data_IF_877919908970
#
_entry.id   IF_877919908970
#
_cell.length_a   1.000
_cell.length_b   1.000
_cell.length_c   1.000
_cell.angle_alpha   90.00
_cell.angle_beta   90.00
_cell.angle_gamma   90.00
#
_symmetry.space_group_name_H-M   'P 1'
#
loop_
_entity.id
_entity.type
_entity.pdbx_description
1 polymer ?
#
# COMPACT_ATOMS: atom_id res chain seq x y z
N UNK A 1 -7.29 -3.82 -14.96
CA UNK A 1 -6.19 -5.00 -14.79
C UNK A 1 -6.11 -5.90 -13.37
N UNK A 2 -5.90 -6.65 -13.94
CA UNK A 2 -5.84 -8.12 -12.04
C UNK A 2 -4.08 -8.62 -12.12
N UNK A 3 -3.79 -8.59 -10.86
CA UNK A 3 -2.81 -9.56 -10.20
C UNK A 3 -2.94 -10.43 -9.03
N UNK A 4 -2.48 -11.25 -9.00
CA UNK A 4 -2.22 -12.08 -7.36
C UNK A 4 -0.59 -12.05 -7.22
N UNK A 5 -0.16 -11.57 -6.01
CA UNK A 5 1.40 -11.95 -5.55
C UNK A 5 0.69 -12.68 -4.24
N UNK A 6 1.97 -13.43 -3.72
CA UNK A 6 2.16 -14.07 -2.44
C UNK A 6 3.13 -12.90 -1.85
N UNK A 7 3.07 -12.20 -0.59
CA UNK A 7 4.55 -12.13 0.19
C UNK A 7 3.99 -12.43 2.08
N UNK A 8 5.51 -13.12 1.32
CA UNK A 8 5.03 -14.35 2.88
C UNK A 8 4.17 -15.20 3.45
N UNK A 9 3.53 -14.96 3.92
CA UNK A 9 1.98 -15.33 4.52
C UNK A 9 0.84 -14.52 3.87
N UNK A 10 1.18 -13.81 3.04
CA UNK A 10 -0.04 -13.20 2.46
C UNK A 10 -0.60 -13.09 1.33
N UNK A 11 -1.55 -13.11 0.40
CA UNK A 11 -1.72 -12.77 -0.85
C UNK A 11 -2.50 -11.68 -1.14
N UNK A 12 -1.59 -11.00 -1.81
CA UNK A 12 -1.90 -9.30 -2.44
C UNK A 12 -3.11 -9.39 -3.28
N UNK A 13 -4.04 -9.61 -3.69
CA UNK A 13 -5.03 -8.97 -5.07
C UNK A 13 -4.84 -7.82 -5.12
N UNK A 14 -4.25 -7.56 -6.59
CA UNK A 14 -4.24 -6.60 -7.14
C UNK A 14 -4.87 -5.92 -7.98
N UNK A 15 -5.43 -5.06 -8.32
CA UNK A 15 -6.60 -4.62 -9.34
C UNK A 15 -6.58 -2.96 -9.25
N UNK A 16 -5.96 -3.04 -10.89
CA UNK A 16 -6.50 -1.53 -11.68
C UNK A 16 -7.50 -1.20 -12.49
N UNK A 17 -8.36 -0.26 -12.19
CA UNK A 17 -9.81 0.41 -12.35
C UNK A 17 -9.06 0.73 -13.71
N UNK A 18 -10.27 0.64 -14.72
CA UNK A 18 -10.20 1.02 -16.36
C UNK A 18 -9.41 2.41 -16.36
N UNK A 19 -9.48 3.94 -15.44
CA UNK A 19 -8.97 5.07 -15.14
C UNK A 19 -7.73 5.06 -14.56
N UNK A 20 -7.44 3.90 -14.18
CA UNK A 20 -5.79 3.92 -13.02
C UNK A 20 -4.48 4.19 -14.59
N UNK A 21 -3.90 5.13 -13.45
CA UNK A 21 -2.61 4.87 -14.19
C UNK A 21 -1.59 3.63 -13.88
N UNK A 22 -1.45 3.02 -15.43
CA UNK A 22 -0.63 1.63 -15.62
C UNK A 22 1.17 1.79 -15.52
N UNK A 23 1.26 2.92 -15.55
CA UNK A 23 3.03 3.12 -15.30
C UNK A 23 3.15 2.83 -13.91
N UNK A 24 2.25 3.47 -12.95
CA UNK A 24 2.10 3.97 -11.56
C UNK A 24 2.06 2.35 -10.67
N UNK A 25 0.47 1.71 -11.41
CA UNK A 25 0.37 0.60 -11.13
C UNK A 25 1.66 -0.42 -11.02
N UNK A 26 2.51 -0.64 -12.65
CA UNK A 26 3.62 -1.36 -12.70
C UNK A 26 4.94 -1.55 -12.13
N UNK A 27 5.48 -0.12 -11.54
CA UNK A 27 6.12 0.43 -10.23
C UNK A 27 5.72 -0.16 -9.06
N UNK A 28 4.39 -0.22 -8.59
CA UNK A 28 3.82 -1.07 -7.25
C UNK A 28 4.86 -2.73 -7.19
N UNK A 29 4.51 -2.98 -8.48
CA UNK A 29 5.13 -4.27 -8.57
C UNK A 29 6.84 -4.71 -7.84
N UNK A 30 7.28 -3.40 -8.59
CA UNK A 30 9.12 -3.26 -8.52
C UNK A 30 9.43 -2.65 -7.24
N UNK A 31 8.05 -2.35 -6.37
CA UNK A 31 8.25 -1.66 -5.04
C UNK A 31 8.22 -3.18 -4.36
N UNK A 32 7.38 -4.32 -4.44
CA UNK A 32 6.77 -5.42 -3.81
C UNK A 32 8.10 -6.45 -3.72
N UNK A 33 8.59 -6.25 -5.36
CA UNK A 33 9.61 -6.97 -5.10
C UNK A 33 11.18 -6.64 -4.66
N UNK A 34 11.64 -5.36 -4.67
CA UNK A 34 12.41 -4.56 -3.99
C UNK A 34 12.43 -4.63 -2.51
N UNK A 35 11.10 -4.62 -2.08
CA UNK A 35 11.38 -4.43 -0.73
C UNK A 35 10.56 -5.59 0.43
N UNK A 36 10.41 -6.43 -0.63
CA UNK A 36 9.50 -8.26 0.32
C UNK A 36 9.76 -8.44 1.45
N UNK A 37 10.99 -7.99 1.75
CA UNK A 37 11.75 -8.56 2.70
C UNK A 37 10.56 -7.73 4.17
N UNK A 38 10.90 -6.38 3.80
CA UNK A 38 10.89 -5.40 4.98
C UNK A 38 9.33 -5.25 4.92
N UNK A 39 8.62 -5.48 3.74
CA UNK A 39 7.26 -5.15 3.49
C UNK A 39 6.57 -6.85 4.39
N UNK A 40 7.08 -7.92 4.45
CA UNK A 40 6.64 -8.91 4.92
C UNK A 40 6.73 -8.97 6.56
N UNK A 41 8.35 -8.53 7.04
CA UNK A 41 8.24 -8.41 8.55
C UNK A 41 6.75 -7.10 8.95
N UNK A 42 6.96 -6.53 8.28
CA UNK A 42 5.71 -5.38 8.59
C UNK A 42 4.66 -5.72 8.64
N UNK A 43 4.27 -6.51 7.56
CA UNK A 43 2.97 -7.08 7.89
C UNK A 43 2.88 -8.21 8.68
N UNK A 44 3.86 -8.61 9.28
CA UNK A 44 4.25 -9.46 10.67
C UNK A 44 3.90 -8.35 11.53
N UNK A 45 4.39 -7.67 12.03
CA UNK A 45 4.27 -6.67 13.14
C UNK A 45 3.24 -5.44 13.38
N UNK A 46 2.72 -5.83 12.47
CA UNK A 46 1.02 -5.76 13.05
C UNK A 46 0.09 -6.36 12.19
N UNK A 47 0.12 -7.46 12.46
CA UNK A 47 -0.73 -8.58 12.54
C UNK A 47 -1.92 -8.70 11.15
N UNK A 48 -1.34 -8.04 10.10
CA UNK A 48 -2.46 -8.11 8.79
C UNK A 48 -2.88 -9.61 8.73
N UNK A 49 -3.78 -9.62 8.18
CA UNK A 49 -4.78 -10.65 7.48
C UNK A 49 -4.42 -11.53 6.48
N UNK A 50 -4.47 -12.81 6.21
CA UNK A 50 -4.17 -13.20 4.68
C UNK A 50 -4.39 -12.42 3.65
N UNK A 51 -5.34 -12.41 3.41
CA UNK A 51 -5.60 -11.99 2.42
C UNK A 51 -5.93 -9.84 2.35
N UNK A 52 -5.22 -9.44 1.24
CA UNK A 52 -4.88 -7.99 1.03
C UNK A 52 -5.42 -7.30 0.04
N UNK A 53 -6.59 -6.64 -0.27
CA UNK A 53 -7.05 -6.39 -1.14
C UNK A 53 -6.75 -4.75 -1.91
N UNK A 54 -5.96 -4.77 -2.94
CA UNK A 54 -4.70 -3.59 -3.45
C UNK A 54 -5.65 -3.05 -4.36
N UNK A 55 -6.93 -1.66 -4.24
CA UNK A 55 -7.12 -1.25 -5.81
C UNK A 55 -6.33 0.13 -6.39
N UNK A 56 -5.84 0.13 -7.28
CA UNK A 56 -5.01 1.16 -7.78
C UNK A 56 -6.53 2.18 -8.45
N UNK A 57 -6.93 3.12 -8.44
CA UNK A 57 -8.10 3.93 -9.13
C UNK A 57 -7.10 5.16 -9.02
N UNK A 58 -8.12 6.19 -9.62
CA UNK A 58 -7.59 7.03 -10.98
C UNK A 58 -7.42 8.01 -9.66
N UNK A 59 -8.86 8.43 -8.86
CA UNK A 59 -8.85 9.57 -7.43
C UNK A 59 -9.31 10.88 -8.16
N UNK A 60 -9.78 11.33 -7.03
CA UNK A 60 -10.36 12.84 -6.71
C UNK A 60 -9.50 13.54 -5.93
N UNK A 61 -8.56 14.72 -5.76
CA UNK A 61 -7.90 15.20 -4.79
C UNK A 61 -6.95 15.37 -5.01
N UNK A 62 -6.09 15.25 -3.44
CA UNK A 62 -4.43 14.85 -3.51
C UNK A 62 -4.51 13.99 -2.48
N UNK A 63 -5.57 12.90 -2.31
CA UNK A 63 -5.70 11.95 -1.25
C UNK A 63 -4.68 10.65 -2.21
N UNK A 64 -3.49 10.51 -1.39
CA UNK A 64 -2.78 9.30 -1.97
C UNK A 64 -3.21 7.70 -2.11
N UNK A 65 -3.54 7.49 -0.52
CA UNK A 65 -3.79 6.05 -0.26
C UNK A 65 -5.30 6.38 1.16
N UNK A 66 -6.01 5.10 0.58
CA UNK A 66 -7.21 4.85 1.80
C UNK A 66 -6.96 3.90 2.10
N UNK A 67 -7.33 3.20 3.51
CA UNK A 67 -7.52 2.01 4.49
C UNK A 67 -9.05 1.78 4.37
N UNK A 68 -9.41 0.86 4.26
CA UNK A 68 -11.10 0.72 4.65
C UNK A 68 -10.93 -0.22 6.13
N UNK A 69 -11.79 0.48 7.10
CA UNK A 69 -11.73 0.18 8.58
C UNK A 69 -12.91 -1.09 8.58
N UNK A 70 -12.15 -2.36 9.22
CA UNK A 70 -13.07 -3.61 9.08
C UNK A 70 -14.09 -3.37 9.89
N UNK A 71 -15.35 -4.33 9.55
CA UNK A 71 -16.49 -4.34 10.13
C UNK A 71 -17.41 -4.88 9.55
N UNK A 72 -19.30 -4.91 9.67
CA UNK A 72 -20.25 -5.16 9.13
C UNK A 72 -19.87 -5.59 7.42
N UNK A 73 -19.95 -4.85 6.69
CA UNK A 73 -19.60 -4.98 5.54
C UNK A 73 -17.69 -5.39 4.94
N UNK A 74 -16.41 -5.81 5.43
CA UNK A 74 -15.74 -5.88 5.36
C UNK A 74 -15.29 -6.80 6.41
N UNK A 75 -14.91 -8.37 5.69
CA UNK A 75 -14.32 -9.88 6.41
C UNK A 75 -13.09 -8.96 7.64
N UNK A 76 -13.14 -9.46 8.65
CA UNK A 76 -11.85 -8.92 9.03
C UNK A 76 -10.66 -9.82 8.98
N UNK A 77 -11.08 -10.95 7.96
CA UNK A 77 -9.59 -11.49 7.32
C UNK A 77 -8.94 -10.60 5.97
N UNK A 78 -10.16 -9.97 5.98
CA UNK A 78 -9.17 -9.08 4.57
C UNK A 78 -9.14 -7.54 5.03
N UNK A 79 -7.81 -7.19 4.16
CA UNK A 79 -7.89 -5.67 4.38
C UNK A 79 -8.05 -5.35 2.83
N UNK A 80 -8.36 -4.34 3.07
CA UNK A 80 -8.64 -3.24 1.67
C UNK A 80 -8.40 -1.91 1.70
N UNK A 81 -7.21 -1.68 0.59
CA UNK A 81 -6.57 -0.07 0.53
C UNK A 81 -6.66 0.09 -1.14
N UNK A 82 -7.59 1.22 -0.95
CA UNK A 82 -7.14 2.19 -2.66
C UNK A 82 -5.58 2.67 -2.64
N UNK A 83 -5.39 2.89 -3.42
CA UNK A 83 -4.20 3.88 -3.90
C UNK A 83 -4.41 5.02 -5.00
N UNK A 84 -4.93 5.93 -4.78
CA UNK A 84 -5.15 6.74 -6.20
C UNK A 84 -3.95 7.28 -7.03
N UNK A 85 -4.22 7.00 -7.82
CA UNK A 85 -2.70 7.32 -9.25
C UNK A 85 -2.49 8.59 -9.50
N UNK A 86 -3.79 9.32 -9.30
CA UNK A 86 -3.38 10.88 -10.17
C UNK A 86 -2.80 11.76 -9.24
N UNK A 87 -2.26 11.91 -7.88
CA UNK A 87 -1.58 12.41 -7.27
C UNK A 87 0.28 12.01 -7.53
N UNK A 88 0.74 10.83 -7.89
CA UNK A 88 1.90 10.37 -8.15
C UNK A 88 2.25 10.49 -9.61
N UNK A 89 1.08 10.87 -10.20
CA UNK A 89 1.63 11.26 -11.86
C UNK A 89 2.59 12.15 -11.95
N UNK A 90 2.61 13.36 -11.14
CA UNK A 90 3.84 14.38 -11.18
C UNK A 90 5.01 13.73 -10.57
N UNK A 91 5.26 12.50 -9.90
CA UNK A 91 6.65 12.31 -9.84
C UNK A 91 7.12 10.16 -10.96
N UNK A 92 8.60 10.78 -10.78
CA UNK A 92 8.94 9.53 -12.16
C UNK A 92 10.30 9.16 -11.64
N UNK A 93 10.57 7.73 -11.59
CA UNK A 93 11.58 7.03 -11.22
C UNK A 93 11.68 7.04 -10.03
N UNK A 94 12.79 6.98 -9.06
CA UNK A 94 12.66 6.57 -8.04
C UNK A 94 11.95 7.39 -6.77
N UNK A 95 11.81 8.44 -6.83
CA UNK A 95 10.63 9.20 -6.42
C UNK A 95 9.51 8.71 -6.04
N UNK A 96 9.20 8.56 -7.27
CA UNK A 96 7.81 7.91 -7.16
C UNK A 96 7.65 6.34 -7.12
N UNK A 97 8.69 5.14 -6.71
CA UNK A 97 8.77 4.40 -5.88
C UNK A 97 8.89 4.81 -4.49
N UNK A 98 9.40 5.89 -4.21
CA UNK A 98 9.43 5.98 -3.04
C UNK A 98 7.89 6.59 -2.27
N UNK A 99 7.37 7.45 -2.78
CA UNK A 99 5.78 8.21 -2.38
C UNK A 99 4.93 7.06 -2.58
N UNK A 100 5.24 6.04 -3.02
CA UNK A 100 3.92 4.74 -3.60
C UNK A 100 4.38 4.01 -2.12
N UNK A 101 5.83 3.34 -2.17
CA UNK A 101 6.19 3.23 -0.58
C UNK A 101 5.80 3.22 0.52
N UNK A 102 6.11 4.68 0.44
CA UNK A 102 5.19 5.75 1.63
C UNK A 102 3.89 5.20 2.04
N UNK A 103 3.12 5.91 1.15
CA UNK A 103 1.69 5.91 1.00
C UNK A 103 1.04 4.18 1.31
N UNK A 104 1.99 3.26 1.14
CA UNK A 104 1.18 1.79 1.13
C UNK A 104 1.57 1.53 2.48
N UNK A 105 3.11 1.19 2.94
CA UNK A 105 3.40 1.32 4.68
C UNK A 105 2.58 2.20 5.20
N UNK A 106 2.39 3.14 5.23
CA UNK A 106 1.17 4.54 5.68
C UNK A 106 -0.18 3.52 6.31
N UNK A 107 -0.60 3.49 4.85
CA UNK A 107 -1.70 2.07 4.73
C UNK A 107 -1.57 1.33 5.70
N UNK A 108 -1.01 0.37 5.81
CA UNK A 108 -0.52 -1.00 6.53
C UNK A 108 -0.73 -0.32 7.85
N UNK A 109 0.36 0.64 8.06
CA UNK A 109 0.27 0.38 9.60
C UNK A 109 -0.84 1.17 10.16
N UNK A 110 -1.70 1.80 9.77
CA UNK A 110 -2.91 2.49 9.66
C UNK A 110 -3.85 1.59 10.33
N UNK A 111 -3.76 -0.31 9.77
CA UNK A 111 -4.68 -1.35 10.73
C UNK A 111 -5.09 -1.32 11.91
N UNK A 112 -3.76 -0.85 12.44
CA UNK A 112 -3.54 -1.43 13.84
C UNK A 112 -3.39 0.22 14.44
N UNK A 113 -2.95 1.38 14.29
CA UNK A 113 -2.82 2.38 14.39
C UNK A 113 -4.01 3.41 14.09
N UNK A 114 -4.27 4.06 15.02
CA UNK A 114 -5.52 5.36 14.54
C UNK A 114 -4.90 6.50 15.05
N UNK A 115 -3.92 6.60 15.22
CA UNK A 115 -3.19 7.99 15.44
C UNK A 115 -2.32 8.31 14.33
N UNK A 116 -3.32 9.27 13.20
CA UNK A 116 -2.23 9.71 12.19
C UNK A 116 -0.79 10.60 12.46
N UNK A 117 -0.66 10.79 13.85
CA UNK A 117 0.62 11.62 13.92
C UNK A 117 1.45 10.36 14.57
N UNK A 118 1.05 9.27 15.08
CA UNK A 118 1.74 7.86 15.25
C UNK A 118 1.87 7.36 13.90
N UNK A 119 1.23 6.99 12.88
CA UNK A 119 1.16 6.21 11.87
C UNK A 119 2.37 7.19 11.10
N UNK A 120 2.76 8.64 10.93
CA UNK A 120 3.54 9.17 10.71
C UNK A 120 5.14 8.81 11.35
N UNK A 121 4.77 8.32 12.35
CA UNK A 121 5.85 8.45 13.04
C UNK A 121 6.61 7.14 12.90
N UNK A 122 5.93 5.95 12.63
CA UNK A 122 6.12 4.87 12.77
C UNK A 122 6.48 4.60 11.20
N UNK A 123 5.93 4.85 9.84
CA UNK A 123 6.11 5.37 8.48
C UNK A 123 7.58 5.94 8.62
N UNK A 124 8.28 6.82 9.19
CA UNK A 124 9.12 7.72 9.28
C UNK A 124 10.57 6.41 9.24
N UNK A 125 10.00 5.82 10.40
CA UNK A 125 11.22 4.72 11.07
C UNK A 125 11.33 3.94 10.13
N UNK A 126 10.23 3.25 9.19
CA UNK A 126 10.02 1.94 8.73
C UNK A 126 11.57 2.55 7.05
N UNK A 127 10.76 4.00 6.89
CA UNK A 127 11.18 4.73 6.13
C UNK A 127 12.55 4.99 6.05
N UNK A 128 13.46 5.02 7.10
CA UNK A 128 14.80 5.39 7.56
C UNK A 128 15.23 4.29 6.97
N UNK A 129 15.15 2.84 7.20
CA UNK A 129 15.69 1.63 7.22
C UNK A 129 15.96 0.96 5.72
N UNK A 130 14.59 1.15 4.73
CA UNK A 130 14.82 0.86 3.70
C UNK A 130 15.76 1.90 2.67
N UNK A 131 16.75 1.07 2.08
CA UNK A 131 17.52 1.99 0.90
C UNK A 131 17.12 1.44 -0.46
N UNK A 132 16.93 2.83 -1.13
CA UNK A 132 16.26 3.11 -2.42
C UNK A 132 17.64 3.74 -3.37
#
# INVERSE_FOLDING_TARGET
MEKRLVLGRRVLGIRCSDECNSEIYNSFFKIIDNFSYELEGLMDEYELPEEVLINFKEGEGELYGFYYVQGKRISKNVIVIDIYTKPFAKFKGKLLNKELLDTFVHEIIHHSVRSEKETRKMVKEFMMNVKF
#
